data_IF_681403389485
#
_entry.id   IF_681403389485
#
_cell.length_a   1.000
_cell.length_b   1.000
_cell.length_c   1.000
_cell.angle_alpha   90.00
_cell.angle_beta   90.00
_cell.angle_gamma   90.00
#
_symmetry.space_group_name_H-M   'P 1'
#
loop_
_entity.id
_entity.type
_entity.pdbx_description
1 polymer ?
#
# COMPACT_ATOMS: atom_id res chain seq x y z
N UNK A 1 -5.11 -6.13 -4.05
CA UNK A 1 -6.34 -6.34 -3.07
C UNK A 1 -7.90 -5.53 -3.07
N UNK A 2 -8.86 -5.51 -2.85
CA UNK A 2 -9.90 -5.05 -3.38
C UNK A 2 -10.60 -3.88 -2.71
N UNK A 3 -10.90 -3.11 -2.89
CA UNK A 3 -11.56 -1.58 -1.84
C UNK A 3 -12.86 -1.96 -0.76
N UNK A 4 -12.14 -2.03 0.45
CA UNK A 4 -13.45 -2.41 1.10
C UNK A 4 -14.91 -1.68 1.00
N UNK A 5 -14.68 -0.49 0.46
CA UNK A 5 -15.86 0.30 0.10
C UNK A 5 -16.52 0.11 -1.22
N UNK A 6 -15.54 -0.05 -2.15
CA UNK A 6 -16.76 -0.12 -3.05
C UNK A 6 -16.77 -1.18 -4.60
N UNK A 7 -15.66 -2.28 -3.61
CA UNK A 7 -15.28 -3.35 -4.46
C UNK A 7 -13.97 -3.45 -5.45
N UNK A 8 -14.03 -1.91 -6.02
CA UNK A 8 -13.16 -2.09 -7.31
C UNK A 8 -11.62 -2.46 -6.71
N UNK A 9 -10.77 -3.33 -8.17
CA UNK A 9 -9.25 -3.36 -7.14
C UNK A 9 -8.36 -1.82 -6.90
N UNK A 10 -8.11 -2.32 -6.30
CA UNK A 10 -6.41 -1.05 -5.29
C UNK A 10 -5.50 -0.76 -6.04
N UNK A 11 -4.76 -0.04 -5.89
CA UNK A 11 -3.36 0.40 -6.65
C UNK A 11 -2.48 0.72 -5.15
N UNK A 12 -1.23 -0.02 -5.70
CA UNK A 12 0.02 0.15 -4.70
C UNK A 12 0.02 2.08 -4.56
N UNK A 13 0.02 2.86 -4.13
CA UNK A 13 0.23 3.79 -3.10
C UNK A 13 1.91 3.99 -3.73
N UNK A 14 2.46 4.59 -4.98
CA UNK A 14 3.94 4.91 -5.18
C UNK A 14 4.03 6.64 -5.20
N UNK A 15 5.08 7.04 -4.67
CA UNK A 15 5.95 8.16 -4.58
C UNK A 15 7.06 8.44 -5.42
N UNK A 16 7.15 8.86 -6.65
CA UNK A 16 8.60 9.38 -7.57
C UNK A 16 9.18 10.80 -6.97
N UNK A 17 10.27 10.46 -6.87
CA UNK A 17 11.09 11.57 -6.18
C UNK A 17 12.22 10.72 -6.61
N UNK A 18 12.86 12.35 -7.57
CA UNK A 18 14.08 12.11 -8.04
C UNK A 18 14.18 11.34 -9.28
N UNK A 19 13.50 10.68 -9.60
CA UNK A 19 12.41 9.71 -10.68
C UNK A 19 13.56 8.09 -9.67
N UNK A 20 13.17 8.24 -8.74
CA UNK A 20 12.88 7.23 -7.64
C UNK A 20 11.92 6.77 -7.35
N UNK A 21 11.37 5.62 -8.06
CA UNK A 21 10.12 4.98 -7.09
C UNK A 21 9.90 4.47 -6.32
N UNK A 22 9.30 4.74 -4.81
CA UNK A 22 9.02 4.28 -3.18
C UNK A 22 7.93 4.14 -3.22
N UNK A 23 7.93 2.95 -2.22
CA UNK A 23 6.78 2.61 -1.86
C UNK A 23 6.09 3.53 -0.76
N UNK A 24 4.59 3.47 -0.64
CA UNK A 24 4.69 4.55 0.16
C UNK A 24 3.94 3.46 0.99
N UNK A 25 4.82 3.05 2.74
CA UNK A 25 4.60 2.69 3.59
C UNK A 25 4.01 3.19 4.68
N UNK A 26 2.98 2.82 5.53
CA UNK A 26 2.23 2.98 6.96
C UNK A 26 3.73 2.59 7.74
N UNK A 27 3.63 3.43 8.80
CA UNK A 27 4.59 2.97 9.56
C UNK A 27 4.49 3.18 11.15
N UNK A 28 4.67 2.24 12.34
CA UNK A 28 3.81 2.27 13.54
C UNK A 28 5.72 2.74 14.09
N UNK A 29 5.03 3.19 15.63
CA UNK A 29 5.63 2.98 16.52
C UNK A 29 6.44 2.35 17.51
N UNK A 30 7.20 1.38 17.71
CA UNK A 30 7.08 0.09 18.42
C UNK A 30 7.48 0.71 19.84
N UNK A 31 6.85 0.45 20.84
CA UNK A 31 6.51 0.80 22.35
C UNK A 31 7.79 0.32 22.93
N UNK A 32 8.42 -0.60 22.52
CA UNK A 32 8.86 -2.01 22.92
C UNK A 32 10.21 -1.79 22.80
N UNK A 33 10.61 -1.63 21.41
CA UNK A 33 11.64 -1.05 20.97
C UNK A 33 12.48 0.03 20.61
N UNK A 34 11.37 0.96 21.18
CA UNK A 34 11.46 2.33 20.74
C UNK A 34 11.69 2.47 19.69
N UNK A 35 11.38 2.24 18.23
CA UNK A 35 11.80 2.26 17.02
C UNK A 35 10.29 2.93 16.19
N UNK A 36 10.56 3.02 14.98
CA UNK A 36 9.45 3.25 13.87
C UNK A 36 10.02 1.76 13.13
N UNK A 37 8.78 1.08 13.23
CA UNK A 37 8.88 -0.03 12.09
C UNK A 37 7.74 -0.38 10.93
N UNK A 38 8.19 -0.46 9.71
CA UNK A 38 6.90 -0.80 8.66
C UNK A 38 5.69 -1.67 8.88
N UNK A 39 4.23 -0.94 9.15
CA UNK A 39 2.86 -1.89 9.29
C UNK A 39 2.73 -2.90 8.00
N UNK A 40 3.48 -1.83 7.06
CA UNK A 40 2.79 -2.91 5.05
C UNK A 40 2.55 -1.54 4.58
N UNK A 41 2.56 -1.83 3.32
CA UNK A 41 2.23 -0.60 2.05
C UNK A 41 1.17 -0.55 2.15
N UNK A 42 1.02 0.82 1.29
CA UNK A 42 -0.33 1.69 1.42
C UNK A 42 -1.13 1.33 -0.42
N UNK A 43 -2.17 1.38 -0.60
CA UNK A 43 -2.79 1.32 -1.63
C UNK A 43 -3.77 2.04 -1.92
N UNK A 44 -4.30 2.55 -2.54
CA UNK A 44 -5.08 3.56 -2.74
C UNK A 44 -6.86 3.18 -3.71
N UNK A 45 -7.73 3.26 -3.52
CA UNK A 45 -8.67 2.88 -4.39
C UNK A 45 -8.77 4.50 -5.55
N UNK A 46 -8.67 3.82 -7.08
CA UNK A 46 -8.76 4.58 -7.68
C UNK A 46 -10.34 5.42 -8.27
N UNK A 47 -11.18 4.35 -7.92
CA UNK A 47 -12.60 4.69 -7.79
C UNK A 47 -13.16 5.99 -7.41
N UNK A 48 -13.25 5.35 -5.74
CA UNK A 48 -13.59 6.38 -4.21
C UNK A 48 -12.43 6.98 -3.61
N UNK A 49 -11.24 7.38 -4.22
CA UNK A 49 -10.32 7.38 -3.36
C UNK A 49 -9.98 7.09 -1.79
N UNK A 50 -10.58 5.94 -1.23
CA UNK A 50 -10.13 5.44 0.17
C UNK A 50 -8.67 4.89 0.19
N UNK A 51 -7.97 5.26 1.08
CA UNK A 51 -6.80 4.72 1.05
C UNK A 51 -6.67 3.43 2.38
N UNK A 52 -6.15 2.41 1.83
CA UNK A 52 -5.95 1.09 2.77
C UNK A 52 -4.61 0.36 2.84
N UNK A 53 -4.30 -0.20 4.23
CA UNK A 53 -2.73 -0.98 4.38
C UNK A 53 -3.05 -2.53 4.20
N UNK A 54 -2.05 -3.09 3.19
CA UNK A 54 -1.80 -4.02 3.07
C UNK A 54 -1.09 -4.45 4.09
N UNK A 55 -1.95 -5.47 5.15
CA UNK A 55 -1.25 -5.86 6.29
C UNK A 55 -0.66 -7.29 5.67
N UNK A 56 0.64 -7.31 5.37
CA UNK A 56 1.60 -8.61 4.71
C UNK A 56 0.53 -10.05 5.53
N UNK A 57 -0.32 -10.42 4.33
CA UNK A 57 -0.77 -11.66 4.34
C UNK A 57 -0.60 -12.24 2.68
N UNK A 58 0.00 -13.27 2.53
CA UNK A 58 0.12 -14.14 1.17
C UNK A 58 -1.17 -13.43 0.17
N UNK A 59 -1.13 -12.66 -0.27
CA UNK A 59 -2.25 -11.89 -1.62
C UNK A 59 -1.75 -11.70 -2.63
N UNK A 60 -1.53 -12.28 -3.86
CA UNK A 60 -0.97 -12.06 -5.33
C UNK A 60 -1.50 -11.29 -5.81
N UNK A 61 -0.80 -9.99 -5.53
CA UNK A 61 -0.57 -8.52 -6.28
C UNK A 61 -0.71 -8.61 -7.71
N UNK A 62 -2.00 -8.76 -8.36
CA UNK A 62 -2.29 -8.64 -9.50
C UNK A 62 -1.09 -7.44 -10.68
N UNK A 63 -0.04 -7.99 -10.55
CA UNK A 63 0.67 -7.40 -11.97
C UNK A 63 0.31 -7.81 -13.01
N UNK A 64 -0.66 -6.86 -13.52
CA UNK A 64 -0.70 -7.20 -14.94
C UNK A 64 -0.04 -5.80 -15.60
N UNK A 65 1.17 -5.89 -16.18
CA UNK A 65 1.75 -4.91 -16.78
C UNK A 65 1.71 -5.89 -17.98
N UNK A 66 0.69 -5.56 -19.11
CA UNK A 66 0.77 -6.03 -20.10
C UNK A 66 1.09 -4.89 -21.43
N UNK A 67 1.97 -4.96 -21.72
CA UNK A 67 1.85 -4.25 -23.27
C UNK A 67 3.34 -5.21 -24.02
#
# INVERSE_FOLDING_TARGET
MNCNVCGTCMRLAILTDYGIDKIVCLRGYNLMFKECEDIGPMVYCPKCGNLQVELDKDIELHDKQED
#
